data_IF_483954930548
#
_entry.id   IF_483954930548
#
_cell.length_a   1.000
_cell.length_b   1.000
_cell.length_c   1.000
_cell.angle_alpha   90.00
_cell.angle_beta   90.00
_cell.angle_gamma   90.00
#
_symmetry.space_group_name_H-M   'P 1'
#
loop_
_entity.id
_entity.type
_entity.pdbx_description
1 polymer ?
#
# COMPACT_ATOMS: atom_id res chain seq x y z
N UNK A 1 2.48 -12.03 2.26
CA UNK A 1 1.41 -13.20 1.54
C UNK A 1 0.64 -12.50 2.94
N UNK A 2 0.41 -12.63 3.64
CA UNK A 2 -0.65 -11.81 5.12
C UNK A 2 -1.38 -10.16 4.30
N UNK A 3 -0.76 -9.59 3.55
CA UNK A 3 -1.53 -8.35 3.13
C UNK A 3 -2.72 -9.10 2.38
N UNK A 4 -2.19 -10.90 1.62
CA UNK A 4 -3.32 -11.36 0.53
C UNK A 4 -4.67 -11.77 1.15
N UNK A 5 -4.16 -11.87 2.19
CA UNK A 5 -5.24 -12.80 3.42
C UNK A 5 -5.84 -12.19 3.86
N UNK A 6 -5.68 -10.30 4.18
CA UNK A 6 -6.67 -9.16 4.57
C UNK A 6 -8.14 -8.98 3.62
N UNK A 7 -7.43 -9.81 2.07
CA UNK A 7 -8.43 -8.87 1.01
C UNK A 7 -9.07 -10.61 1.04
N UNK A 8 -8.78 -11.51 1.41
CA UNK A 8 -9.73 -12.73 1.43
C UNK A 8 -10.86 -12.73 2.48
N UNK A 9 -11.76 -13.32 2.20
CA UNK A 9 -12.90 -13.30 2.69
C UNK A 9 -13.20 -13.34 4.69
N UNK A 10 -12.33 -14.25 4.93
CA UNK A 10 -12.12 -14.52 6.66
C UNK A 10 -11.84 -13.34 7.45
N UNK A 11 -10.68 -11.95 6.53
CA UNK A 11 -10.75 -10.92 7.32
C UNK A 11 -11.19 -9.51 6.82
N UNK A 12 -11.72 -10.14 5.12
CA UNK A 12 -12.80 -8.97 4.70
C UNK A 12 -11.99 -7.70 4.62
N UNK A 13 -11.27 -6.77 3.70
CA UNK A 13 -10.53 -5.86 3.76
C UNK A 13 -11.63 -4.57 3.28
N UNK A 14 -12.33 -5.13 2.49
CA UNK A 14 -13.53 -4.26 2.39
C UNK A 14 -14.39 -3.33 3.07
N UNK A 15 -14.73 -4.09 4.47
CA UNK A 15 -15.74 -3.94 5.58
C UNK A 15 -15.04 -2.49 5.93
N UNK A 16 -14.14 -2.12 5.96
CA UNK A 16 -13.31 -1.17 6.09
C UNK A 16 -13.40 -0.38 5.60
N UNK A 17 -13.84 -0.21 4.33
CA UNK A 17 -13.95 0.79 3.51
C UNK A 17 -12.28 0.60 2.72
N UNK A 18 -11.57 -0.20 2.87
CA UNK A 18 -10.27 -0.43 2.31
C UNK A 18 -10.16 -0.81 0.96
N UNK A 19 -9.64 -0.53 -0.23
CA UNK A 19 -9.89 -1.45 -1.67
C UNK A 19 -8.59 -1.22 -2.43
N UNK A 20 -7.82 -2.04 -2.87
CA UNK A 20 -6.57 -2.29 -2.87
C UNK A 20 -6.10 -1.99 -4.42
N UNK A 21 -5.62 -0.50 -4.56
CA UNK A 21 -5.34 -0.08 -5.49
C UNK A 21 -4.39 -0.37 -6.54
N UNK A 22 -3.87 -0.33 -7.81
CA UNK A 22 -2.64 -0.69 -8.70
C UNK A 22 -2.13 0.62 -9.08
N UNK A 23 -2.99 1.85 -9.00
CA UNK A 23 -1.99 3.13 -9.27
C UNK A 23 -2.32 4.14 -8.29
N UNK A 24 -0.70 4.53 -8.23
CA UNK A 24 -0.88 5.37 -6.51
C UNK A 24 -1.21 6.86 -6.44
N UNK A 25 -1.80 7.35 -7.80
CA UNK A 25 -2.73 8.44 -8.39
C UNK A 25 -4.04 8.13 -7.44
N UNK A 26 -4.41 6.71 -7.42
CA UNK A 26 -5.83 6.72 -7.20
C UNK A 26 -5.94 6.05 -5.10
N UNK A 27 -4.63 6.17 -4.93
CA UNK A 27 -4.63 5.80 -3.17
C UNK A 27 -3.87 6.64 -2.56
N UNK A 28 -4.69 6.93 -1.46
CA UNK A 28 -4.22 7.57 -0.26
C UNK A 28 -3.34 6.83 0.69
N UNK A 29 -3.39 5.58 0.90
CA UNK A 29 -2.56 4.69 1.99
C UNK A 29 -1.51 4.03 0.96
N UNK A 30 -0.28 4.22 1.19
CA UNK A 30 1.03 2.72 1.11
C UNK A 30 1.22 2.10 2.17
N UNK A 31 1.29 0.85 2.03
CA UNK A 31 1.75 -0.35 2.92
C UNK A 31 2.57 -0.96 2.54
N UNK A 32 3.73 -0.52 3.04
CA UNK A 32 5.16 -1.54 2.95
C UNK A 32 5.75 -2.76 3.77
N UNK A 33 4.72 -4.10 2.70
CA UNK A 33 4.74 -4.89 3.15
C UNK A 33 6.09 -5.77 2.89
N UNK A 34 6.75 -5.58 3.75
CA UNK A 34 8.49 -7.00 4.21
C UNK A 34 9.59 -5.73 3.63
N UNK A 35 10.86 -6.21 3.14
CA UNK A 35 11.86 -5.61 3.43
C UNK A 35 12.37 -4.79 2.12
N UNK A 36 12.73 -3.37 2.06
CA UNK A 36 13.12 -2.58 1.02
C UNK A 36 14.50 -2.93 0.85
N UNK A 37 14.51 -3.33 -0.25
CA UNK A 37 16.61 -3.11 -0.64
C UNK A 37 16.73 -2.00 -0.93
N UNK A 38 18.01 -1.84 -0.60
CA UNK A 38 18.74 -0.19 -1.94
C UNK A 38 18.47 -0.16 -3.20
N UNK A 39 18.00 -0.99 -3.76
CA UNK A 39 18.09 -0.60 -5.20
C UNK A 39 15.94 -0.57 -5.43
N UNK A 40 15.48 -1.13 -4.43
CA UNK A 40 14.15 -0.39 -4.51
C UNK A 40 13.51 0.55 -3.96
N UNK A 41 14.51 1.17 -2.34
CA UNK A 41 13.94 2.64 -1.86
C UNK A 41 13.85 3.98 -3.17
N UNK A 42 14.58 3.93 -4.16
CA UNK A 42 14.02 5.17 -4.91
C UNK A 42 12.98 4.96 -5.53
N UNK A 43 12.64 3.50 -6.09
CA UNK A 43 11.30 2.97 -7.02
C UNK A 43 10.21 3.81 -5.54
N UNK A 44 10.33 3.52 -4.41
CA UNK A 44 9.22 3.04 -3.64
C UNK A 44 8.68 4.93 -3.10
N UNK A 45 10.37 5.66 -3.10
CA UNK A 45 9.82 7.17 -2.98
C UNK A 45 9.66 8.11 -3.93
N UNK A 46 9.06 7.79 -5.59
CA UNK A 46 8.68 8.04 -6.83
C UNK A 46 7.39 7.33 -6.49
N UNK A 47 7.01 6.47 -5.92
CA UNK A 47 5.94 5.92 -5.60
C UNK A 47 4.92 6.91 -4.83
N UNK A 48 5.18 7.00 -4.03
CA UNK A 48 4.89 8.19 -2.53
C UNK A 48 4.70 9.97 -3.12
N UNK A 49 5.64 10.03 -3.72
CA UNK A 49 5.58 11.36 -4.23
C UNK A 49 4.55 11.55 -5.28
N UNK A 50 4.29 10.12 -6.32
CA UNK A 50 3.01 10.34 -7.12
C UNK A 50 1.63 10.36 -6.33
N UNK A 51 1.36 10.55 -5.35
CA UNK A 51 0.24 9.86 -4.39
C UNK A 51 -0.52 11.27 -4.58
N UNK A 52 -2.06 11.24 -4.84
CA UNK A 52 -2.49 12.69 -4.05
C UNK A 52 -2.69 12.83 -2.50
N UNK A 53 -2.51 14.16 -1.82
CA UNK A 53 -2.66 14.67 -0.77
C UNK A 53 -4.17 14.94 -0.01
N UNK A 54 -4.32 13.72 0.78
CA UNK A 54 -3.82 13.56 1.79
C UNK A 54 -2.96 12.40 1.56
N UNK A 55 -1.30 11.71 2.04
CA UNK A 55 -0.80 10.40 2.01
C UNK A 55 -0.87 9.81 3.07
N UNK A 56 -0.76 8.92 3.22
CA UNK A 56 -0.31 7.63 4.69
C UNK A 56 0.98 6.93 4.30
N UNK A 57 1.51 6.41 4.70
CA UNK A 57 2.17 5.81 4.93
C UNK A 57 2.42 4.47 6.17
N UNK A 58 2.12 2.88 5.97
CA UNK A 58 2.43 2.23 7.23
C UNK A 58 3.08 0.95 6.74
N UNK A 59 4.31 0.93 7.70
CA UNK A 59 5.56 -0.08 7.45
C UNK A 59 4.81 -1.36 8.32
N UNK A 60 5.36 -2.54 7.56
CA UNK A 60 4.86 -3.94 8.04
C UNK A 60 5.96 -4.59 8.12
#
# INVERSE_FOLDING_TARGET
IEFASLIGSRFDFDRYGLVPRSSPRQADLILTAGTVTMKMAPSLVRLYEQMPEPKYVIAM
#
